data_IF_587669471747
#
_entry.id   IF_587669471747
#
_cell.length_a   1.000
_cell.length_b   1.000
_cell.length_c   1.000
_cell.angle_alpha   90.00
_cell.angle_beta   90.00
_cell.angle_gamma   90.00
#
_symmetry.space_group_name_H-M   'P 1'
#
loop_
_entity.id
_entity.type
_entity.pdbx_description
1 polymer ?
#
# COMPACT_ATOMS: atom_id res chain seq x y z
N UNK A 1 -8.97 -27.98 -6.99
CA UNK A 1 -8.51 -26.44 -7.46
C UNK A 1 -7.39 -26.74 -7.30
N UNK A 2 -6.93 -27.42 -6.13
CA UNK A 2 -5.25 -27.70 -5.90
C UNK A 2 -4.70 -26.36 -5.07
N UNK A 3 -5.80 -25.76 -4.13
CA UNK A 3 -5.56 -24.63 -3.02
C UNK A 3 -5.76 -25.73 -1.85
N UNK A 4 -5.60 -25.49 -1.11
CA UNK A 4 -5.53 -26.30 0.66
C UNK A 4 -6.79 -25.72 0.83
N UNK A 5 -8.03 -25.74 1.50
CA UNK A 5 -8.65 -25.38 2.44
C UNK A 5 -8.59 -24.12 3.65
N UNK A 6 -7.55 -24.46 4.34
CA UNK A 6 -7.05 -23.73 5.16
C UNK A 6 -6.63 -21.95 4.81
N UNK A 7 -6.18 -22.19 3.37
CA UNK A 7 -5.20 -20.47 2.49
C UNK A 7 -7.00 -20.57 1.61
N UNK A 8 -7.99 -21.09 1.45
CA UNK A 8 -9.28 -20.86 0.47
C UNK A 8 -9.60 -19.42 0.83
N UNK A 9 -9.23 -18.53 0.12
CA UNK A 9 -10.83 -17.26 -0.21
C UNK A 9 -9.61 -16.28 0.83
N UNK A 10 -8.49 -16.40 1.93
CA UNK A 10 -7.59 -15.71 2.32
C UNK A 10 -5.93 -16.26 2.09
N UNK A 11 -5.41 -16.39 0.88
CA UNK A 11 -4.58 -16.76 0.61
C UNK A 11 -3.08 -16.61 1.37
N UNK A 12 -3.02 -15.36 2.29
CA UNK A 12 -1.68 -14.85 2.62
C UNK A 12 -2.09 -14.99 4.44
N UNK A 13 -3.19 -14.92 5.14
CA UNK A 13 -4.32 -15.18 6.37
C UNK A 13 -3.75 -13.79 7.25
N UNK A 14 -4.05 -12.76 5.80
CA UNK A 14 -3.86 -11.61 6.77
C UNK A 14 -6.00 -10.98 7.15
N UNK A 15 -7.04 -11.87 6.80
CA UNK A 15 -7.99 -11.62 6.80
C UNK A 15 -8.42 -10.75 6.03
N UNK A 16 -8.25 -10.18 4.97
CA UNK A 16 -9.09 -9.68 3.82
C UNK A 16 -8.84 -10.77 2.51
N UNK A 17 -10.55 -10.55 2.23
CA UNK A 17 -10.29 -11.70 1.09
C UNK A 17 -9.83 -11.33 -0.27
N UNK A 18 -9.51 -12.27 -0.63
CA UNK A 18 -8.00 -12.28 -2.16
C UNK A 18 -8.85 -11.60 -3.08
N UNK A 19 -10.29 -11.75 -3.03
CA UNK A 19 -10.91 -10.61 -4.26
C UNK A 19 -11.00 -8.96 -3.93
N UNK A 20 -10.71 -8.38 -3.02
CA UNK A 20 -10.83 -7.07 -2.64
C UNK A 20 -9.04 -6.83 -1.90
N UNK A 21 -7.92 -7.95 -1.90
CA UNK A 21 -6.89 -7.46 -1.05
C UNK A 21 -6.07 -7.05 -2.53
N UNK A 22 -5.79 -5.87 -2.81
CA UNK A 22 -4.70 -5.54 -3.42
C UNK A 22 -3.50 -6.27 -4.01
N UNK A 23 -2.92 -7.04 -2.48
CA UNK A 23 -1.81 -7.81 -2.61
C UNK A 23 -2.18 -9.68 -1.80
N UNK A 24 -2.97 -9.89 -2.25
CA UNK A 24 -3.21 -11.65 -1.48
C UNK A 24 -2.35 -12.89 -1.65
N UNK A 25 -0.96 -12.16 -1.74
CA UNK A 25 0.12 -13.50 -1.43
C UNK A 25 1.20 -12.61 -0.34
N UNK A 26 0.52 -11.52 0.48
CA UNK A 26 2.00 -10.37 1.28
C UNK A 26 0.32 -10.11 2.50
N UNK A 27 0.88 -10.70 3.07
CA UNK A 27 -0.08 -10.58 5.05
C UNK A 27 -0.02 -8.87 5.22
N UNK A 28 1.29 -8.46 4.80
CA UNK A 28 0.84 -6.80 5.40
C UNK A 28 0.87 -5.86 4.17
N UNK A 29 0.13 -6.14 3.13
CA UNK A 29 -0.61 -4.84 2.19
C UNK A 29 -1.84 -5.33 2.13
N UNK A 30 -2.74 -4.92 2.19
CA UNK A 30 -4.48 -5.37 2.11
C UNK A 30 -4.63 -4.31 0.91
N UNK A 31 -4.26 -3.16 1.24
CA UNK A 31 -5.03 -2.21 0.60
C UNK A 31 -4.09 -0.59 -0.03
N UNK A 32 -4.47 -0.27 -0.93
CA UNK A 32 -3.68 0.95 -1.20
C UNK A 32 -3.94 2.14 -0.26
N UNK A 33 -2.82 2.43 0.73
CA UNK A 33 -2.97 3.08 1.31
C UNK A 33 -1.15 4.51 1.40
N UNK A 34 -1.65 5.50 0.97
CA UNK A 34 -0.95 6.61 1.29
C UNK A 34 -0.84 7.44 2.03
N UNK A 35 -1.07 7.15 3.17
CA UNK A 35 -0.96 8.03 4.20
C UNK A 35 0.41 7.89 4.94
N UNK A 36 0.85 7.06 5.11
CA UNK A 36 2.52 6.73 5.10
C UNK A 36 3.57 7.05 4.09
N UNK A 37 4.04 8.08 3.69
CA UNK A 37 4.38 8.30 2.58
C UNK A 37 5.86 9.10 2.85
N UNK A 38 7.12 8.92 2.35
CA UNK A 38 8.35 9.59 2.12
C UNK A 38 8.46 10.93 1.29
N UNK A 39 8.66 12.09 1.57
CA UNK A 39 8.80 13.04 0.45
C UNK A 39 10.40 13.14 0.43
N UNK A 40 10.82 13.52 -0.71
CA UNK A 40 11.75 12.90 -1.67
C UNK A 40 12.43 14.10 -1.82
N UNK A 41 13.17 15.18 -1.60
CA UNK A 41 13.78 16.59 -2.00
C UNK A 41 14.65 16.23 -3.11
N UNK A 42 14.90 16.74 -3.82
CA UNK A 42 15.42 16.85 -5.15
C UNK A 42 16.76 17.37 -5.39
N UNK A 43 16.22 18.85 -5.35
CA UNK A 43 17.32 19.42 -4.74
C UNK A 43 17.20 20.19 -3.80
N UNK A 44 18.36 19.33 -2.84
CA UNK A 44 18.12 20.22 -1.17
C UNK A 44 19.05 21.60 -1.21
N UNK A 45 19.67 21.82 -2.25
CA UNK A 45 20.30 23.20 -1.71
C UNK A 45 20.20 24.32 -2.79
N UNK A 46 19.11 23.88 -3.84
CA UNK A 46 18.53 24.99 -4.86
C UNK A 46 17.12 26.23 -3.97
N UNK A 47 17.46 26.87 -4.13
CA UNK A 47 16.66 27.88 -3.89
C UNK A 47 15.53 28.13 -5.53
N UNK A 48 15.57 27.39 -5.90
CA UNK A 48 14.71 27.14 -7.85
C UNK A 48 13.20 27.25 -7.20
N UNK A 49 13.23 26.03 -6.48
CA UNK A 49 12.03 25.23 -6.20
C UNK A 49 11.61 25.36 -4.80
N UNK A 50 10.02 25.46 -4.36
CA UNK A 50 10.06 25.44 -3.19
C UNK A 50 8.94 24.19 -3.18
N UNK A 51 9.62 23.20 -2.01
CA UNK A 51 9.13 22.20 -1.40
C UNK A 51 7.22 21.80 -1.89
N UNK A 52 7.59 20.55 -2.50
CA UNK A 52 5.43 20.41 -2.26
C UNK A 52 5.40 20.60 -0.96
N UNK A 53 3.80 20.55 -0.72
CA UNK A 53 2.56 20.45 -0.05
C UNK A 53 1.95 19.60 0.18
N UNK A 54 1.79 18.19 0.49
CA UNK A 54 0.72 17.08 0.15
C UNK A 54 -0.44 17.23 0.73
N UNK A 55 -1.18 16.96 0.71
CA UNK A 55 -2.47 16.45 1.52
C UNK A 55 -3.23 15.29 0.87
N UNK A 56 -3.38 14.49 2.20
CA UNK A 56 -3.80 12.89 1.41
C UNK A 56 -4.97 13.18 1.86
N UNK A 57 -6.00 12.78 1.44
CA UNK A 57 -7.34 12.61 1.29
C UNK A 57 -7.67 11.11 0.66
N UNK A 58 -9.39 11.23 1.32
CA UNK A 58 -9.86 9.40 1.02
C UNK A 58 -9.28 8.38 1.76
N UNK A 59 -10.25 7.29 2.69
CA UNK A 59 -9.97 6.40 3.24
C UNK A 59 -10.84 5.27 2.41
#
# INVERSE_FOLDING_TARGET
DGMGDACEGDFDDDKIIDVIDVCPENAQIALTDFRAYQTVILDPEGDAQIDPNWVVLNQ
#
